data_IF_892462863156
#
_entry.id   IF_892462863156
#
_cell.length_a   1.000
_cell.length_b   1.000
_cell.length_c   1.000
_cell.angle_alpha   90.00
_cell.angle_beta   90.00
_cell.angle_gamma   90.00
#
_symmetry.space_group_name_H-M   'P 1'
#
loop_
_entity.id
_entity.type
_entity.pdbx_description
1 polymer ?
#
# COMPACT_ATOMS: atom_id res chain seq x y z
N UNK A 1 18.00 -0.26 -5.89
CA UNK A 1 17.77 -0.16 -4.04
C UNK A 1 16.37 0.34 -3.94
N UNK A 2 15.45 0.18 -3.57
CA UNK A 2 14.38 0.00 -3.06
C UNK A 2 13.77 0.20 -1.45
N UNK A 3 14.41 -0.17 -0.55
CA UNK A 3 14.41 -0.62 0.42
C UNK A 3 14.53 1.00 1.55
N UNK A 4 14.94 1.80 1.25
CA UNK A 4 14.87 3.37 1.91
C UNK A 4 13.21 3.67 1.21
N UNK A 5 12.90 4.23 0.22
CA UNK A 5 11.79 4.53 -0.54
C UNK A 5 10.27 3.80 0.39
N UNK A 6 10.77 2.51 0.44
CA UNK A 6 9.78 1.37 0.73
C UNK A 6 9.53 2.20 2.49
N UNK A 7 10.67 2.04 3.14
CA UNK A 7 10.65 2.17 4.40
C UNK A 7 9.36 3.69 4.71
N UNK A 8 10.09 5.06 3.93
CA UNK A 8 9.59 6.19 4.05
C UNK A 8 7.93 6.16 3.22
N UNK A 9 7.71 4.95 2.88
CA UNK A 9 6.44 4.76 1.73
C UNK A 9 5.48 4.15 2.62
N UNK A 10 5.83 2.94 3.69
CA UNK A 10 5.12 2.18 4.65
C UNK A 10 5.12 2.91 5.85
N UNK A 11 5.95 3.92 6.32
CA UNK A 11 6.38 4.48 7.64
C UNK A 11 4.80 5.94 7.57
N UNK A 12 4.94 6.59 6.15
CA UNK A 12 3.83 7.71 6.03
C UNK A 12 2.51 6.96 5.86
N UNK A 13 2.21 5.53 5.23
CA UNK A 13 1.44 5.18 5.01
C UNK A 13 0.60 4.67 6.41
N UNK A 14 1.55 4.09 7.18
CA UNK A 14 1.31 3.80 8.84
C UNK A 14 0.90 5.06 9.81
N UNK A 15 1.78 6.11 9.40
CA UNK A 15 1.45 7.39 9.97
C UNK A 15 -0.18 7.94 9.56
N UNK A 16 -0.40 8.05 8.37
CA UNK A 16 -1.70 8.33 8.05
C UNK A 16 -2.96 7.81 8.49
N UNK A 17 -2.79 6.02 8.72
CA UNK A 17 -3.36 4.92 9.10
C UNK A 17 -3.63 4.98 10.54
N UNK A 18 -2.89 5.58 11.29
CA UNK A 18 -2.89 5.87 12.87
C UNK A 18 -3.69 7.11 13.14
N UNK A 19 -3.25 8.13 12.05
CA UNK A 19 -4.15 9.70 12.19
C UNK A 19 -5.52 9.20 11.55
N UNK A 20 -5.73 8.60 10.70
CA UNK A 20 -7.24 8.13 10.43
C UNK A 20 -7.82 7.47 11.33
N UNK A 21 -7.59 6.34 12.28
CA UNK A 21 -7.87 6.16 13.30
C UNK A 21 -8.00 6.72 14.66
N UNK A 22 -7.14 7.65 14.80
CA UNK A 22 -7.47 8.62 16.28
C UNK A 22 -8.64 9.54 16.02
N UNK A 23 -8.52 10.15 14.98
CA UNK A 23 -9.22 11.39 14.27
C UNK A 23 -10.71 10.93 14.01
N UNK A 24 -11.02 9.55 13.62
CA UNK A 24 -12.24 8.59 13.75
C UNK A 24 -12.83 9.18 12.15
N UNK A 25 -12.02 9.57 11.27
CA UNK A 25 -12.17 10.47 10.03
C UNK A 25 -11.65 9.45 9.21
N UNK A 26 -12.78 8.29 8.95
CA UNK A 26 -13.20 7.11 7.54
C UNK A 26 -12.63 7.70 5.99
N UNK A 27 -13.07 9.19 5.99
CA UNK A 27 -12.92 9.97 4.95
C UNK A 27 -10.98 9.59 4.42
N UNK A 28 -10.27 9.81 4.88
CA UNK A 28 -8.88 9.82 4.75
C UNK A 28 -8.36 7.98 4.66
N UNK A 29 -9.00 7.35 5.27
CA UNK A 29 -8.65 5.63 4.71
C UNK A 29 -8.34 5.29 3.48
N UNK A 30 -9.56 5.65 2.38
CA UNK A 30 -9.58 4.82 1.58
C UNK A 30 -8.27 5.60 0.64
N UNK A 31 -7.75 7.17 0.81
CA UNK A 31 -6.62 7.69 0.41
C UNK A 31 -4.97 7.32 0.59
N UNK A 32 -5.17 6.48 2.07
CA UNK A 32 -4.40 5.91 2.69
C UNK A 32 -3.92 4.76 1.83
N UNK A 33 -5.11 3.68 2.04
CA UNK A 33 -4.83 2.19 1.44
C UNK A 33 -4.61 2.21 -0.43
N UNK A 34 -4.62 3.72 -0.74
CA UNK A 34 -4.74 4.10 -2.36
C UNK A 34 -3.14 4.29 -2.32
N UNK A 35 -2.42 5.10 -1.47
CA UNK A 35 -1.04 4.97 -1.30
C UNK A 35 -0.18 3.72 -0.92
N UNK A 36 -0.90 3.21 0.07
CA UNK A 36 -0.10 1.94 -0.07
C UNK A 36 0.02 0.64 -1.58
N UNK A 37 -1.44 0.72 -2.11
CA UNK A 37 -1.46 -0.19 -3.13
C UNK A 37 -0.47 0.04 -4.14
N UNK A 38 -0.13 1.45 -4.30
CA UNK A 38 0.63 2.10 -5.09
C UNK A 38 2.22 1.62 -5.09
N UNK A 39 2.19 1.49 -3.72
CA UNK A 39 3.60 1.15 -2.68
C UNK A 39 4.11 -0.54 -2.98
N UNK A 40 2.88 -1.40 -3.36
CA UNK A 40 3.32 -2.65 -3.23
C UNK A 40 3.25 -2.99 -5.05
N UNK A 41 2.78 -1.99 -5.88
CA UNK A 41 2.94 -2.15 -6.99
C UNK A 41 4.10 -1.71 -7.70
N UNK A 42 5.16 -0.88 -7.32
CA UNK A 42 6.09 -0.70 -7.53
C UNK A 42 7.15 -1.35 -6.63
N UNK A 43 6.51 -1.86 -5.76
CA UNK A 43 8.00 -2.97 -5.18
C UNK A 43 7.34 -4.60 -5.52
N UNK A 44 6.64 -4.93 -5.89
CA UNK A 44 6.25 -6.09 -7.18
C UNK A 44 6.91 -6.17 -8.49
N UNK A 45 7.52 -4.46 -9.09
CA UNK A 45 7.87 -4.71 -10.34
C UNK A 45 9.15 -4.33 -10.16
N UNK A 46 10.00 -4.18 -8.79
CA UNK A 46 11.20 -4.05 -8.25
C UNK A 46 11.71 -5.56 -7.80
N UNK A 47 10.98 -6.03 -7.82
CA UNK A 47 11.43 -7.68 -7.24
C UNK A 47 11.23 -8.38 -8.63
N UNK A 48 10.41 -8.23 -9.55
CA UNK A 48 10.30 -8.86 -10.70
C UNK A 48 11.76 -8.53 -11.06
N UNK A 49 11.95 -7.58 -11.36
CA UNK A 49 13.40 -7.38 -12.11
C UNK A 49 14.87 -8.21 -10.88
N UNK A 50 14.62 -8.53 -10.34
CA UNK A 50 15.05 -9.48 -9.25
C UNK A 50 15.26 -11.05 -9.25
N UNK A 51 14.68 -11.37 -10.22
CA UNK A 51 13.93 -12.61 -10.27
C UNK A 51 13.46 -13.60 -9.05
N UNK A 52 12.89 -13.09 -8.51
CA UNK A 52 12.38 -13.20 -6.84
C UNK A 52 10.65 -13.55 -7.46
N UNK A 53 10.35 -14.48 -8.17
CA UNK A 53 8.89 -14.77 -8.64
C UNK A 53 7.95 -14.68 -7.58
N UNK A 54 8.35 -15.59 -6.12
CA UNK A 54 7.32 -15.84 -5.60
C UNK A 54 6.51 -14.98 -4.46
N UNK A 55 7.96 -14.03 -4.29
CA UNK A 55 7.86 -12.82 -3.46
C UNK A 55 6.70 -11.76 -4.42
N UNK A 56 7.27 -11.91 -5.48
CA UNK A 56 6.54 -10.62 -6.80
C UNK A 56 5.04 -11.26 -6.64
N UNK A 57 4.67 -12.43 -7.08
CA UNK A 57 3.21 -12.49 -7.23
C UNK A 57 2.45 -12.28 -5.71
N UNK A 58 2.58 -12.70 -4.76
CA UNK A 58 2.66 -12.10 -3.24
C UNK A 58 1.87 -10.58 -3.18
N UNK A 59 3.17 -9.88 -3.13
CA UNK A 59 3.19 -8.26 -3.43
C UNK A 59 1.97 -8.03 -4.22
N UNK A 60 1.81 -8.21 -5.72
CA UNK A 60 0.78 -8.01 -6.90
C UNK A 60 -0.67 -8.51 -6.18
N UNK A 61 -0.43 -9.77 -5.49
CA UNK A 61 -2.13 -10.00 -4.73
C UNK A 61 -2.15 -9.04 -3.50
N UNK A 62 -1.19 -8.29 -2.48
CA UNK A 62 -1.44 -7.22 -1.71
C UNK A 62 -1.53 -6.13 -2.20
N UNK A 63 -1.00 -5.78 -3.55
CA UNK A 63 -1.69 -4.70 -3.96
C UNK A 63 -2.95 -4.41 -4.58
N UNK A 64 -3.50 -5.30 -5.00
CA UNK A 64 -5.09 -5.58 -5.95
C UNK A 64 -5.86 -5.98 -4.35
N UNK A 65 -5.53 -6.15 -3.35
CA UNK A 65 -6.30 -6.54 -2.66
C UNK A 65 -6.17 -5.31 -1.80
N UNK A 66 -5.60 -4.35 -1.24
CA UNK A 66 -5.49 -3.20 -1.03
C UNK A 66 -6.09 -2.22 -1.78
N UNK A 67 -6.14 -1.74 -3.02
CA UNK A 67 -6.33 -1.41 -3.91
C UNK A 67 -8.06 -1.62 -3.87
N UNK A 68 -8.22 -2.82 -3.83
CA UNK A 68 -10.08 -2.91 -3.56
C UNK A 68 -10.65 -2.75 -2.56
N UNK A 69 -9.87 -2.54 -0.85
CA UNK A 69 -10.24 -1.94 0.21
C UNK A 69 -10.56 -0.73 -0.09
N UNK A 70 -9.62 0.03 -0.54
CA UNK A 70 -9.35 1.85 -0.80
C UNK A 70 -10.83 1.84 -1.50
N UNK A 71 -10.80 1.12 -2.72
CA UNK A 71 -12.40 1.64 -3.28
C UNK A 71 -13.28 1.14 -2.76
N UNK A 72 -13.18 0.28 -1.93
CA UNK A 72 -14.62 0.13 -0.89
C UNK A 72 -14.92 0.61 -0.29
N UNK A 73 -13.86 1.18 0.68
CA UNK A 73 -13.95 2.45 1.93
C UNK A 73 -13.96 3.99 1.12
N UNK A 74 -14.04 3.65 0.23
CA UNK A 74 -14.72 5.06 -0.70
C UNK A 74 -16.00 5.12 -1.11
N UNK A 75 -16.17 4.20 -1.14
CA UNK A 75 -18.15 3.72 -1.30
C UNK A 75 -19.20 3.78 0.01
N UNK A 76 -18.68 3.43 0.69
CA UNK A 76 -18.98 3.58 1.72
C UNK A 76 -18.59 4.74 3.07
#
# INVERSE_FOLDING_TARGET
>A
MVSILRIIFSLSAASLAIYGLITDNTDLMPLTFGFLGLTFIIMGISEWKKTNKGKTALLFATACFVLYVSISSSLY
#
